data_IF_504360844839
#
_entry.id   IF_504360844839
#
_cell.length_a   1.000
_cell.length_b   1.000
_cell.length_c   1.000
_cell.angle_alpha   90.00
_cell.angle_beta   90.00
_cell.angle_gamma   90.00
#
_symmetry.space_group_name_H-M   'P 1'
#
loop_
_entity.id
_entity.type
_entity.pdbx_description
1 polymer ?
#
# COMPACT_ATOMS: atom_id res chain seq x y z
N UNK A 1 8.65 -67.20 -31.16
CA UNK A 1 7.78 -65.85 -31.38
C UNK A 1 8.04 -65.16 -30.15
N UNK A 2 8.96 -63.90 -29.35
CA UNK A 2 8.53 -63.49 -28.61
C UNK A 2 8.15 -62.11 -28.71
N UNK A 3 7.17 -61.51 -28.60
CA UNK A 3 6.25 -60.27 -28.28
C UNK A 3 6.79 -59.71 -27.12
N UNK A 4 7.16 -58.22 -27.71
CA UNK A 4 8.18 -56.91 -26.79
C UNK A 4 6.80 -56.26 -26.70
N UNK A 5 6.30 -56.60 -25.45
CA UNK A 5 5.02 -55.30 -25.38
C UNK A 5 6.05 -53.58 -24.86
N UNK A 6 5.66 -53.17 -26.12
CA UNK A 6 6.33 -51.35 -25.55
C UNK A 6 5.21 -50.54 -25.33
N UNK A 7 5.49 -50.16 -23.71
CA UNK A 7 4.40 -49.45 -23.09
C UNK A 7 5.40 -47.86 -23.26
N UNK A 8 4.53 -47.33 -24.09
CA UNK A 8 5.18 -45.57 -24.18
C UNK A 8 4.64 -45.32 -22.67
N UNK A 9 5.79 -44.50 -22.11
CA UNK A 9 5.92 -44.31 -21.10
C UNK A 9 5.30 -42.37 -21.13
N UNK A 10 3.98 -42.41 -21.11
CA UNK A 10 3.15 -40.49 -21.25
C UNK A 10 4.03 -40.00 -19.99
N UNK A 11 5.22 -39.08 -20.10
CA UNK A 11 5.78 -38.57 -19.26
C UNK A 11 4.36 -37.01 -19.21
N UNK A 12 3.53 -37.03 -18.34
CA UNK A 12 2.94 -35.67 -18.27
C UNK A 12 3.58 -34.34 -17.86
N UNK A 13 4.49 -33.67 -18.40
CA UNK A 13 4.78 -32.50 -18.03
C UNK A 13 3.73 -31.84 -17.48
N UNK A 14 3.62 -31.35 -16.44
CA UNK A 14 3.04 -30.56 -15.47
C UNK A 14 3.37 -29.31 -15.85
N UNK A 15 2.92 -28.67 -16.28
CA UNK A 15 3.36 -26.79 -16.57
C UNK A 15 2.43 -26.34 -15.49
N UNK A 16 3.32 -26.62 -14.49
CA UNK A 16 3.36 -25.60 -13.70
C UNK A 16 3.14 -23.81 -14.37
N UNK A 17 2.15 -23.57 -14.26
CA UNK A 17 1.96 -22.11 -14.23
C UNK A 17 2.59 -21.35 -13.29
N UNK A 18 3.98 -21.17 -13.62
CA UNK A 18 3.65 -19.74 -12.26
C UNK A 18 2.92 -18.83 -12.48
N UNK A 19 1.79 -18.64 -11.52
CA UNK A 19 0.95 -17.52 -11.59
C UNK A 19 1.83 -16.73 -10.34
N UNK A 20 1.69 -15.57 -11.04
CA UNK A 20 2.55 -14.83 -10.12
C UNK A 20 1.73 -14.63 -8.92
N UNK A 21 2.22 -15.15 -7.83
CA UNK A 21 1.75 -15.33 -6.38
C UNK A 21 1.52 -14.34 -5.70
N UNK A 22 0.88 -13.22 -6.08
CA UNK A 22 0.58 -12.14 -5.96
C UNK A 22 0.27 -11.42 -4.30
N UNK A 23 0.78 -10.70 -3.52
CA UNK A 23 0.48 -10.60 -2.45
C UNK A 23 -0.76 -10.56 -1.82
N UNK A 24 -2.00 -10.19 -2.75
CA UNK A 24 -3.35 -9.71 -2.59
C UNK A 24 -3.81 -10.03 -3.96
N UNK A 25 -5.55 -9.97 -3.86
CA UNK A 25 -6.55 -10.30 -5.04
C UNK A 25 -7.47 -9.48 -4.53
N UNK A 26 -8.20 -9.43 -6.07
CA UNK A 26 -9.54 -8.33 -6.46
C UNK A 26 -10.94 -9.17 -4.45
N UNK A 27 -11.06 -7.78 -4.70
CA UNK A 27 -12.14 -7.96 -3.12
C UNK A 27 -11.54 -7.91 -2.11
N UNK A 28 -10.24 -7.81 -1.75
CA UNK A 28 -9.59 -7.59 -0.14
C UNK A 28 -10.17 -6.45 0.10
N UNK A 29 -10.30 -6.72 1.65
CA UNK A 29 -10.61 -5.03 2.18
C UNK A 29 -9.34 -5.21 3.78
N UNK A 30 -9.59 -4.48 4.07
CA UNK A 30 -8.73 -3.52 5.25
C UNK A 30 -10.19 -2.89 6.14
N UNK A 31 -9.72 -2.59 7.28
CA UNK A 31 -10.19 -1.94 8.26
C UNK A 31 -9.17 -1.71 9.52
N UNK A 32 -8.88 -0.20 9.36
CA UNK A 32 -8.14 0.02 10.73
C UNK A 32 -8.10 1.41 11.67
N UNK A 33 -7.98 1.06 13.04
CA UNK A 33 -8.34 1.87 14.14
C UNK A 33 -7.19 2.99 13.78
N UNK A 34 -7.46 4.46 13.64
CA UNK A 34 -6.64 5.32 14.56
C UNK A 34 -6.51 5.52 15.91
N UNK A 35 -5.73 5.66 16.44
CA UNK A 35 -5.96 6.41 17.79
C UNK A 35 -4.59 7.58 18.35
N UNK A 36 -4.91 8.29 18.85
CA UNK A 36 -4.17 9.26 19.63
C UNK A 36 -3.04 8.82 20.60
N UNK A 37 -2.13 8.78 21.28
CA UNK A 37 -1.18 8.32 21.87
C UNK A 37 -1.53 6.80 22.46
N UNK A 38 -2.08 5.88 20.80
CA UNK A 38 -2.36 4.70 21.11
C UNK A 38 -3.90 4.11 22.22
N UNK A 39 -4.24 5.12 22.71
CA UNK A 39 -5.72 4.97 23.80
C UNK A 39 -7.03 5.27 23.25
N UNK A 40 -6.62 7.03 22.68
CA UNK A 40 -8.11 7.81 22.70
C UNK A 40 -8.46 7.56 20.87
N UNK A 41 -9.25 6.28 20.57
CA UNK A 41 -9.58 6.83 19.26
C UNK A 41 -9.98 7.87 18.93
N UNK A 42 -9.20 8.26 17.73
CA UNK A 42 -9.60 9.66 16.67
C UNK A 42 -9.84 9.66 15.27
N UNK A 43 -9.83 8.14 14.71
CA UNK A 43 -10.63 7.57 13.47
C UNK A 43 -10.46 6.40 13.34
N UNK A 44 -10.92 6.05 11.54
CA UNK A 44 -10.91 4.94 10.94
C UNK A 44 -10.60 5.31 9.68
N UNK A 45 -9.65 4.40 9.13
CA UNK A 45 -9.29 3.86 7.77
C UNK A 45 -9.71 2.45 7.42
N UNK A 46 -10.39 2.63 5.98
CA UNK A 46 -10.95 1.78 5.07
C UNK A 46 -10.21 1.03 3.74
N UNK A 47 -9.38 0.41 3.14
CA UNK A 47 -8.89 -0.28 1.87
C UNK A 47 -9.60 -0.86 1.39
N UNK A 48 -10.44 -0.95 0.09
CA UNK A 48 -10.98 -1.90 -0.96
C UNK A 48 -9.90 -2.24 -2.24
N UNK A 49 -9.90 -3.53 -2.51
CA UNK A 49 -9.42 -3.47 -3.86
C UNK A 49 -10.12 -3.93 -4.74
N UNK A 50 -10.88 -3.62 -6.12
CA UNK A 50 -11.08 -4.34 -6.78
C UNK A 50 -10.76 -4.35 -8.28
N UNK A 51 -11.84 -5.02 -9.44
CA UNK A 51 -11.40 -4.72 -10.95
C UNK A 51 -11.84 -3.29 -11.37
N UNK A 52 -11.24 -2.44 -12.01
CA UNK A 52 -11.79 -1.50 -12.43
C UNK A 52 -12.90 -2.02 -13.83
N UNK A 53 -14.15 -1.66 -13.46
CA UNK A 53 -15.17 -1.86 -13.92
C UNK A 53 -15.83 -1.57 -15.53
N UNK A 54 -14.10 -0.82 -16.31
CA UNK A 54 -14.17 -0.63 -17.68
C UNK A 54 -13.23 -0.86 -18.27
N UNK A 55 -12.17 -1.42 -17.33
CA UNK A 55 -11.04 -1.65 -18.02
C UNK A 55 -10.79 -2.84 -17.29
N UNK A 56 -10.41 -4.52 -17.14
CA UNK A 56 -10.09 -5.33 -16.46
C UNK A 56 -8.69 -5.90 -16.39
N UNK A 57 -8.08 -4.82 -17.63
CA UNK A 57 -6.16 -4.92 -16.91
C UNK A 57 -5.99 -4.04 -15.72
N UNK A 58 -7.26 -3.07 -15.10
CA UNK A 58 -6.98 -2.33 -14.01
C UNK A 58 -7.34 -2.96 -13.18
N UNK A 59 -6.51 -2.80 -11.46
CA UNK A 59 -6.94 -2.40 -10.60
C UNK A 59 -8.01 -1.25 -9.56
N UNK A 60 -8.47 -1.29 -9.11
CA UNK A 60 -8.67 0.21 -8.40
C UNK A 60 -9.16 -0.16 -6.82
N UNK A 61 -7.85 0.75 -6.50
CA UNK A 61 -7.85 0.58 -5.00
C UNK A 61 -8.19 2.02 -4.08
N UNK A 62 -9.45 1.63 -3.07
CA UNK A 62 -10.05 3.23 -2.67
C UNK A 62 -9.65 2.77 -1.56
N UNK A 63 -9.09 4.39 -0.55
CA UNK A 63 -8.78 4.55 0.64
C UNK A 63 -9.93 5.48 1.02
N UNK A 64 -10.04 5.43 2.15
CA UNK A 64 -11.08 6.20 2.93
C UNK A 64 -10.70 6.14 4.35
N UNK A 65 -10.35 7.41 4.65
CA UNK A 65 -10.07 7.91 6.16
C UNK A 65 -11.24 9.00 6.52
N UNK A 66 -11.08 8.84 8.09
CA UNK A 66 -12.67 9.82 8.62
C UNK A 66 -12.17 9.92 9.93
N UNK A 67 -12.40 10.98 10.78
CA UNK A 67 -12.55 10.90 11.82
C UNK A 67 -13.91 10.62 12.40
N UNK A 68 -13.67 10.12 13.64
CA UNK A 68 -14.77 9.62 15.00
C UNK A 68 -14.97 9.86 16.42
N UNK A 69 -16.05 9.55 16.71
CA UNK A 69 -16.03 10.11 18.05
C UNK A 69 -15.85 11.65 18.50
N UNK A 70 -15.33 11.72 19.09
CA UNK A 70 -15.25 13.33 19.55
C UNK A 70 -14.31 14.11 19.13
N UNK A 71 -13.35 13.86 18.47
CA UNK A 71 -12.61 14.22 17.55
C UNK A 71 -13.55 14.33 16.26
N UNK A 72 -14.83 13.75 15.60
CA UNK A 72 -15.43 14.15 14.55
C UNK A 72 -16.22 15.28 15.15
N UNK A 73 -16.38 15.54 16.05
CA UNK A 73 -17.26 17.17 16.76
C UNK A 73 -16.53 18.42 16.66
N UNK A 74 -15.08 17.82 16.94
CA UNK A 74 -14.31 19.53 17.03
C UNK A 74 -13.19 19.45 15.45
N UNK A 75 -12.89 18.47 14.66
CA UNK A 75 -12.04 18.72 13.66
C UNK A 75 -12.51 16.99 12.70
N UNK A 76 -13.71 17.16 11.98
CA UNK A 76 -14.01 16.68 10.94
C UNK A 76 -12.85 15.99 9.36
N UNK A 77 -12.86 15.01 9.42
CA UNK A 77 -11.76 14.39 8.63
C UNK A 77 -12.80 13.72 7.60
N UNK A 78 -12.84 13.77 6.43
CA UNK A 78 -13.43 12.65 5.52
C UNK A 78 -12.50 13.30 4.06
N UNK A 79 -11.65 11.69 4.19
CA UNK A 79 -10.32 11.99 3.21
C UNK A 79 -10.71 10.74 1.97
N UNK A 80 -10.62 10.48 1.26
CA UNK A 80 -10.76 9.81 0.06
C UNK A 80 -9.66 9.23 -1.16
N UNK A 81 -8.83 8.65 -1.56
CA UNK A 81 -7.59 8.40 -2.24
C UNK A 81 -8.13 7.05 -2.85
N UNK A 82 -7.87 7.29 -4.49
CA UNK A 82 -8.71 6.15 -5.24
C UNK A 82 -7.16 6.15 -6.26
N UNK A 83 -6.54 4.93 -6.28
CA UNK A 83 -5.83 4.64 -7.33
C UNK A 83 -6.06 3.62 -8.23
N UNK A 84 -6.14 3.84 -9.65
CA UNK A 84 -6.20 2.22 -10.75
C UNK A 84 -4.67 2.29 -11.39
N UNK A 85 -4.41 1.12 -11.29
CA UNK A 85 -3.32 0.82 -11.63
C UNK A 85 -3.06 -0.85 -12.32
N UNK A 86 -2.28 -0.95 -13.15
CA UNK A 86 -2.24 -2.14 -13.87
C UNK A 86 -1.89 -3.27 -13.21
N UNK A 87 -2.72 -4.58 -13.30
CA UNK A 87 -2.75 -5.84 -12.60
C UNK A 87 -1.20 -6.41 -12.76
N UNK A 88 -0.72 -6.48 -13.63
CA UNK A 88 0.60 -7.20 -14.36
C UNK A 88 1.38 -6.38 -13.12
N UNK A 89 1.84 -4.95 -13.27
CA UNK A 89 3.59 -4.22 -12.49
C UNK A 89 2.95 -3.51 -11.65
N UNK A 90 2.03 -3.61 -11.37
CA UNK A 90 1.32 -2.32 -10.58
C UNK A 90 1.64 -0.30 -10.71
N UNK A 91 2.06 -0.27 -12.04
CA UNK A 91 2.04 0.78 -12.48
C UNK A 91 0.59 1.52 -12.20
N UNK A 92 0.63 2.87 -11.90
CA UNK A 92 -0.40 3.50 -12.07
C UNK A 92 -0.64 4.60 -12.98
N UNK A 93 -1.89 4.01 -13.31
CA UNK A 93 -3.00 4.73 -14.24
C UNK A 93 -3.34 6.14 -13.93
N UNK A 94 -4.52 6.39 -13.25
CA UNK A 94 -4.90 7.30 -12.38
C UNK A 94 -4.94 7.27 -11.26
N UNK A 95 -4.89 8.58 -10.32
CA UNK A 95 -4.83 8.65 -9.42
C UNK A 95 -5.52 9.93 -8.87
N UNK A 96 -6.82 9.53 -8.06
CA UNK A 96 -7.60 10.69 -7.16
C UNK A 96 -7.74 10.89 -5.67
N UNK A 97 -7.78 12.32 -5.22
CA UNK A 97 -7.28 12.41 -3.79
C UNK A 97 -8.74 13.48 -3.78
N UNK A 98 -9.03 13.42 -3.00
CA UNK A 98 -10.50 14.04 -2.54
C UNK A 98 -10.46 14.21 -0.80
N UNK A 99 -9.71 15.35 -0.46
CA UNK A 99 -9.32 15.62 0.88
C UNK A 99 -10.53 16.55 1.38
N UNK A 100 -11.25 16.11 2.53
CA UNK A 100 -12.10 17.43 3.18
C UNK A 100 -11.65 17.24 5.13
N UNK A 101 -10.76 18.05 5.67
CA UNK A 101 -9.96 18.24 7.15
C UNK A 101 -10.23 19.87 7.30
N UNK A 102 -11.35 19.67 8.29
CA UNK A 102 -11.37 20.68 9.14
C UNK A 102 -11.68 21.93 8.32
N UNK A 103 -12.53 21.83 6.69
CA UNK A 103 -12.73 22.97 6.21
C UNK A 103 -11.72 23.49 5.15
N UNK A 104 -10.38 22.59 5.12
CA UNK A 104 -9.61 22.57 4.07
C UNK A 104 -9.81 21.35 3.22
N UNK A 105 -10.35 21.60 1.77
CA UNK A 105 -10.46 20.92 0.52
C UNK A 105 -9.80 21.00 -0.32
N UNK A 106 -9.14 19.49 -0.85
CA UNK A 106 -8.11 19.48 -1.96
C UNK A 106 -9.10 18.45 -3.01
N UNK A 107 -8.90 18.43 -4.38
CA UNK A 107 -9.57 17.50 -5.20
C UNK A 107 -8.70 17.64 -6.62
N UNK A 108 -7.88 16.89 -6.73
CA UNK A 108 -6.99 16.52 -7.48
C UNK A 108 -6.52 14.91 -8.57
N UNK A 109 -7.03 14.87 -9.71
CA UNK A 109 -7.08 13.69 -10.51
C UNK A 109 -5.24 14.16 -10.85
N UNK A 110 -4.90 12.48 -11.06
CA UNK A 110 -3.40 12.57 -12.05
C UNK A 110 -3.66 11.40 -12.83
N UNK A 111 -3.50 12.00 -14.18
CA UNK A 111 -3.33 10.85 -15.20
C UNK A 111 -2.21 10.46 -15.50
N UNK A 112 -1.80 9.11 -15.67
CA UNK A 112 -0.02 8.61 -15.83
C UNK A 112 0.23 8.28 -17.30
N UNK A 113 1.03 8.93 -18.11
CA UNK A 113 1.42 8.12 -19.68
C UNK A 113 2.46 7.50 -19.64
N UNK A 114 2.81 6.39 -19.53
CA UNK A 114 3.60 5.39 -18.70
C UNK A 114 4.65 5.32 -20.32
N UNK A 115 4.23 5.70 -21.17
CA UNK A 115 4.96 5.86 -22.28
C UNK A 115 5.76 6.97 -22.66
N UNK A 116 5.34 8.40 -22.29
CA UNK A 116 5.78 9.45 -22.33
C UNK A 116 6.75 9.73 -21.22
N UNK A 117 5.99 8.96 -19.99
CA UNK A 117 6.17 10.00 -18.80
C UNK A 117 6.26 10.71 -18.31
N UNK A 118 4.90 11.29 -19.10
CA UNK A 118 4.23 12.50 -18.43
C UNK A 118 2.61 12.63 -17.50
N UNK A 119 2.82 12.84 -16.26
CA UNK A 119 1.87 13.43 -15.09
C UNK A 119 0.90 14.33 -15.56
N UNK A 120 -0.75 14.23 -16.08
CA UNK A 120 -1.28 15.27 -15.98
C UNK A 120 -2.43 15.56 -14.77
N UNK A 121 -1.54 16.81 -14.06
CA UNK A 121 -2.60 16.90 -12.97
C UNK A 121 -3.10 17.74 -12.69
N UNK A 122 -4.68 17.35 -12.77
CA UNK A 122 -6.21 17.83 -12.83
C UNK A 122 -6.48 18.34 -11.17
N UNK A 123 -6.41 20.14 -10.94
CA UNK A 123 -6.69 20.53 -10.09
C UNK A 123 -7.85 21.05 -9.80
N UNK A 124 -9.40 20.50 -9.61
CA UNK A 124 -10.39 20.70 -9.97
C UNK A 124 -10.91 21.96 -8.77
N UNK A 125 -10.27 22.11 -7.71
CA UNK A 125 -11.11 23.48 -6.76
C UNK A 125 -9.99 24.65 -7.92
N UNK A 126 -8.73 24.74 -8.16
CA UNK A 126 -8.17 25.96 -8.87
C UNK A 126 -8.00 25.84 -10.23
N UNK A 127 -9.59 24.72 -10.61
CA UNK A 127 -9.35 24.98 -12.42
C UNK A 127 -8.31 24.97 -13.29
N UNK A 128 -7.29 23.79 -12.58
CA UNK A 128 -6.14 24.12 -13.54
C UNK A 128 -5.72 22.66 -14.01
N UNK A 129 -4.98 22.74 -15.17
CA UNK A 129 -4.51 21.30 -15.61
C UNK A 129 -2.93 21.57 -15.99
N UNK A 130 -2.12 20.70 -15.47
CA UNK A 130 -0.70 20.88 -15.85
C UNK A 130 0.22 19.31 -15.92
N UNK A 131 0.97 19.58 -17.06
CA UNK A 131 1.68 18.27 -17.20
C UNK A 131 3.19 18.49 -16.57
N UNK A 132 3.28 17.22 -16.13
CA UNK A 132 4.93 17.33 -15.69
C UNK A 132 5.35 15.59 -15.45
N UNK A 133 6.94 15.65 -15.98
CA UNK A 133 7.34 14.82 -16.48
C UNK A 133 7.60 13.61 -14.71
N UNK A 134 7.10 12.64 -14.84
CA UNK A 134 7.58 11.27 -13.28
C UNK A 134 9.20 10.08 -14.08
N UNK A 135 9.40 9.20 -12.83
CA UNK A 135 10.48 8.86 -13.53
C UNK A 135 9.90 7.65 -13.34
N UNK A 136 10.73 6.74 -13.85
CA UNK A 136 10.00 5.39 -14.39
C UNK A 136 9.73 4.49 -13.05
N UNK A 137 8.65 3.74 -13.24
CA UNK A 137 8.12 2.84 -12.01
C UNK A 137 8.11 3.64 -10.32
N UNK A 138 7.31 5.13 -10.94
CA UNK A 138 7.09 5.61 -9.68
C UNK A 138 5.60 5.36 -9.77
N UNK A 139 5.59 5.79 -8.24
CA UNK A 139 3.92 5.15 -7.84
C UNK A 139 3.25 6.05 -7.25
N UNK A 140 1.73 6.19 -7.09
CA UNK A 140 1.07 7.36 -6.54
C UNK A 140 1.16 6.85 -4.99
N UNK A 141 0.57 7.46 -4.01
CA UNK A 141 0.30 7.09 -2.86
C UNK A 141 -0.76 5.62 -2.30
N UNK A 142 -1.59 5.77 -2.92
CA UNK A 142 -2.26 4.32 -3.08
C UNK A 142 -0.98 3.18 -3.55
N UNK A 143 -1.23 3.09 -4.29
CA UNK A 143 -0.62 1.79 -5.49
C UNK A 143 0.72 1.39 -4.70
N UNK A 144 1.41 2.70 -4.51
CA UNK A 144 2.84 2.01 -3.57
C UNK A 144 2.34 0.87 -2.40
N UNK A 145 1.65 0.85 -1.79
CA UNK A 145 1.16 0.18 -0.20
C UNK A 145 0.91 -1.05 -1.30
N UNK A 146 0.61 -1.12 -2.35
CA UNK A 146 0.27 -2.86 -3.21
C UNK A 146 1.41 -3.09 -3.75
N UNK A 147 2.13 -2.22 -3.96
CA UNK A 147 3.52 -2.39 -5.10
C UNK A 147 4.66 -2.89 -3.74
N UNK A 148 4.65 -2.44 -3.25
CA UNK A 148 5.51 -3.29 -1.51
C UNK A 148 5.24 -4.41 -1.31
N UNK A 149 3.94 -4.48 -0.87
CA UNK A 149 3.17 -5.82 -0.43
C UNK A 149 3.58 -6.63 -1.43
N UNK A 150 3.67 -6.57 -2.89
CA UNK A 150 4.40 -7.28 -3.94
C UNK A 150 5.77 -7.68 -4.17
N UNK A 151 6.45 -6.25 -4.06
CA UNK A 151 8.06 -6.34 -4.49
C UNK A 151 8.87 -6.01 -3.63
N UNK A 152 8.60 -6.20 -2.19
CA UNK A 152 9.60 -5.66 -1.23
C UNK A 152 9.75 -6.96 -1.02
N UNK A 153 11.30 -7.87 -0.69
CA UNK A 153 11.79 -8.88 -0.43
C UNK A 153 12.98 -8.07 0.79
N UNK A 154 12.94 -8.85 1.79
CA UNK A 154 14.60 -8.55 2.92
C UNK A 154 15.80 -9.00 1.80
N UNK A 155 15.82 -9.71 1.37
CA UNK A 155 16.99 -10.62 0.35
C UNK A 155 17.36 -9.06 -0.59
N UNK A 156 16.22 -7.71 -0.61
CA UNK A 156 16.61 -7.22 -2.11
C UNK A 156 17.08 -5.81 -1.55
N UNK A 157 17.35 -6.09 -0.27
CA UNK A 157 17.78 -4.91 0.86
C UNK A 157 19.16 -4.46 0.53
N UNK A 158 19.58 -3.08 0.02
CA UNK A 158 20.99 -2.83 -0.44
C UNK A 158 21.80 -2.63 1.39
N UNK A 159 23.50 -2.72 1.42
CA UNK A 159 24.11 -2.92 2.07
C UNK A 159 23.87 -2.04 3.40
N UNK A 160 23.10 -1.27 3.11
CA UNK A 160 22.51 -0.33 4.44
C UNK A 160 20.94 -0.85 5.16
N UNK A 161 20.89 -2.09 4.59
CA UNK A 161 19.31 -2.64 4.69
C UNK A 161 17.87 -1.59 4.08
N UNK A 162 18.26 -1.32 3.12
CA UNK A 162 17.13 -0.13 2.72
C UNK A 162 16.84 -0.53 0.98
N UNK A 163 15.50 -0.09 0.48
CA UNK A 163 15.10 0.28 -1.00
C UNK A 163 15.03 1.35 -1.03
N UNK A 164 14.85 1.69 -2.24
CA UNK A 164 14.46 2.80 -2.23
C UNK A 164 13.61 3.27 -4.20
N UNK A 165 11.91 3.88 -3.75
CA UNK A 165 10.90 3.98 -4.41
C UNK A 165 10.53 5.01 -4.96
N UNK A 166 11.06 5.35 -6.37
CA UNK A 166 10.24 6.35 -6.78
C UNK A 166 9.03 6.79 -6.24
N UNK A 167 8.21 7.63 -6.55
CA UNK A 167 6.68 8.17 -5.94
C UNK A 167 6.70 9.98 -7.16
N UNK A 168 5.20 9.81 -7.52
CA UNK A 168 4.68 11.17 -7.82
C UNK A 168 3.86 11.24 -6.92
N UNK A 169 3.73 12.56 -6.01
CA UNK A 169 3.06 13.45 -5.76
C UNK A 169 3.19 14.67 -5.51
N UNK A 170 1.88 15.34 -5.76
CA UNK A 170 1.42 17.04 -5.45
C UNK A 170 2.57 17.87 -6.47
N UNK A 171 2.40 17.03 -7.79
CA UNK A 171 3.25 17.52 -8.89
C UNK A 171 4.52 17.46 -8.63
N UNK A 172 5.31 16.50 -7.66
CA UNK A 172 6.81 16.31 -7.54
C UNK A 172 7.27 14.85 -7.17
N UNK A 173 8.15 14.46 -8.04
CA UNK A 173 8.78 14.05 -7.63
C UNK A 173 9.35 13.47 -5.91
N UNK A 174 9.05 12.21 -5.51
CA UNK A 174 9.68 11.73 -4.46
C UNK A 174 10.59 10.34 -4.57
N UNK A 175 11.71 10.62 -3.30
CA UNK A 175 12.15 9.38 -3.63
C UNK A 175 12.23 8.58 -2.20
N UNK A 176 11.08 7.82 -1.98
CA UNK A 176 10.94 7.15 -0.88
C UNK A 176 12.03 6.05 -0.30
N UNK A 177 12.51 5.87 0.87
CA UNK A 177 13.37 5.03 1.40
C UNK A 177 12.56 4.61 2.38
N UNK A 178 13.02 3.01 2.23
CA UNK A 178 12.34 1.98 3.43
C UNK A 178 13.55 1.41 3.88
N UNK A 179 13.89 1.65 5.15
CA UNK A 179 15.09 0.86 6.23
C UNK A 179 14.45 -0.10 7.21
N UNK A 180 14.74 -1.30 6.72
CA UNK A 180 14.63 -2.62 7.51
C UNK A 180 15.11 -2.20 8.76
N UNK A 181 14.65 -2.50 9.94
CA UNK A 181 15.10 -2.48 11.17
C UNK A 181 15.04 -4.09 11.88
N UNK A 182 14.20 -4.90 12.00
CA UNK A 182 13.94 -6.22 12.50
C UNK A 182 13.13 -7.08 12.00
N UNK A 183 12.79 -8.55 12.68
CA UNK A 183 12.04 -9.28 12.41
C UNK A 183 11.71 -9.36 13.92
N UNK A 184 9.94 -9.14 14.29
CA UNK A 184 9.55 -9.26 15.80
C UNK A 184 8.50 -9.46 15.74
N UNK A 185 7.87 -10.47 16.87
CA UNK A 185 6.35 -11.15 16.78
C UNK A 185 5.75 -9.51 17.85
N UNK A 186 4.93 -9.25 17.50
CA UNK A 186 4.10 -8.60 17.72
C UNK A 186 2.73 -8.75 18.35
N UNK A 187 1.69 -8.07 19.01
CA UNK A 187 0.66 -8.29 20.21
C UNK A 187 -0.59 -7.53 19.26
N UNK A 188 -1.73 -8.63 18.67
CA UNK A 188 -2.87 -7.35 17.60
C UNK A 188 -4.17 -8.29 18.08
N UNK A 189 -4.98 -7.54 17.57
CA UNK A 189 -6.24 -8.22 17.78
C UNK A 189 -6.46 -9.42 17.25
N UNK A 190 -5.76 -9.75 16.27
CA UNK A 190 -5.78 -11.43 16.07
C UNK A 190 -4.96 -12.28 17.16
N UNK A 191 -4.47 -12.23 17.45
CA UNK A 191 -3.33 -12.86 18.14
C UNK A 191 -1.84 -12.58 18.21
N UNK A 192 -1.06 -13.25 18.47
CA UNK A 192 0.95 -12.87 17.95
C UNK A 192 1.23 -12.92 16.23
N UNK A 193 1.56 -12.00 15.37
CA UNK A 193 2.06 -11.90 14.11
C UNK A 193 3.36 -11.76 14.63
N UNK A 194 3.98 -12.58 13.64
CA UNK A 194 5.30 -12.27 12.93
C UNK A 194 5.42 -10.92 12.18
N UNK A 195 6.10 -10.18 12.42
CA UNK A 195 6.15 -8.75 11.60
C UNK A 195 7.69 -8.10 11.52
N UNK A 196 7.82 -7.39 9.96
CA UNK A 196 8.50 -6.77 9.63
C UNK A 196 8.74 -5.48 9.81
N UNK A 197 9.53 -4.87 11.16
CA UNK A 197 9.79 -4.06 11.43
C UNK A 197 10.43 -3.01 10.27
N UNK A 198 9.67 -1.70 10.26
CA UNK A 198 10.39 -1.18 8.73
C UNK A 198 10.18 0.65 9.43
N UNK A 199 11.08 1.28 8.73
CA UNK A 199 11.19 3.10 8.69
C UNK A 199 10.96 3.57 6.92
N UNK A 200 9.52 3.60 6.48
CA UNK A 200 9.84 4.80 5.77
C UNK A 200 10.33 6.33 5.70
N UNK A 201 10.75 6.75 5.14
CA UNK A 201 11.19 8.32 5.06
C UNK A 201 11.37 8.49 3.37
N UNK A 202 11.32 9.93 3.65
CA UNK A 202 11.66 10.59 1.84
C UNK A 202 12.91 11.43 2.32
N UNK A 203 14.02 11.52 1.71
CA UNK A 203 15.27 12.04 1.49
C UNK A 203 15.44 13.44 0.83
N UNK A 204 13.91 14.00 0.56
CA UNK A 204 13.85 15.34 1.09
C UNK A 204 12.74 15.55 0.82
N UNK A 205 12.07 16.90 1.23
CA UNK A 205 11.02 17.67 1.46
C UNK A 205 9.84 18.11 2.18
N UNK A 206 8.81 18.30 1.61
CA UNK A 206 7.87 19.04 2.69
C UNK A 206 7.13 18.25 3.44
N UNK A 207 6.95 16.78 3.12
CA UNK A 207 6.17 16.13 3.77
C UNK A 207 6.02 15.21 4.75
N UNK A 208 7.37 14.69 5.46
CA UNK A 208 7.92 14.79 6.44
C UNK A 208 9.37 15.71 6.96
N UNK A 209 8.67 16.55 8.09
CA UNK A 209 10.12 17.35 8.09
C UNK A 209 11.12 17.01 9.40
N UNK A 210 11.30 15.75 9.63
CA UNK A 210 11.70 14.83 10.53
C UNK A 210 11.96 13.21 10.30
N UNK A 211 13.10 12.57 9.80
CA UNK A 211 13.31 12.22 9.18
C UNK A 211 13.29 10.48 9.46
N UNK A 212 12.60 10.27 10.48
CA UNK A 212 12.72 8.93 11.50
C UNK A 212 11.18 8.92 12.57
N UNK A 213 10.23 9.98 12.48
CA UNK A 213 8.86 9.71 12.71
C UNK A 213 7.98 8.65 12.95
N UNK A 214 7.89 7.97 11.67
CA UNK A 214 7.20 7.01 11.25
C UNK A 214 7.67 5.65 11.02
N UNK A 215 7.53 4.38 11.64
CA UNK A 215 7.87 2.98 12.37
C UNK A 215 5.61 2.18 11.72
N UNK A 216 6.32 1.04 10.62
CA UNK A 216 5.27 0.26 10.38
C UNK A 216 5.89 -0.66 10.70
N UNK A 217 4.86 -2.29 11.18
CA UNK A 217 4.72 -3.33 11.18
C UNK A 217 3.78 -4.06 10.24
N UNK A 218 4.96 -4.48 9.22
CA UNK A 218 4.27 -5.57 8.15
C UNK A 218 4.44 -7.13 8.47
N UNK A 219 3.25 -7.52 8.43
CA UNK A 219 3.45 -9.43 9.02
C UNK A 219 4.19 -9.60 7.63
N UNK A 220 4.83 -10.69 8.28
CA UNK A 220 6.00 -11.85 7.78
C UNK A 220 5.18 -13.01 6.65
N UNK A 221 4.14 -12.91 6.37
CA UNK A 221 3.74 -13.82 5.71
C UNK A 221 3.52 -13.20 4.25
N UNK A 222 2.96 -14.39 3.49
CA UNK A 222 2.39 -14.27 1.92
C UNK A 222 1.78 -12.80 1.85
N UNK A 223 1.04 -12.60 2.39
CA UNK A 223 0.43 -11.30 2.33
C UNK A 223 0.82 -9.57 2.68
N UNK A 224 1.70 -9.73 3.70
CA UNK A 224 2.13 -8.35 3.29
C UNK A 224 1.59 -7.22 3.97
N UNK A 225 0.50 -7.39 5.02
CA UNK A 225 0.08 -6.81 5.78
C UNK A 225 0.16 -5.60 6.29
N UNK A 226 0.31 -4.60 6.49
CA UNK A 226 0.86 -3.62 7.25
C UNK A 226 0.00 -3.58 9.03
N UNK A 227 0.46 -4.27 9.78
CA UNK A 227 -0.28 -4.38 11.07
C UNK A 227 -0.60 -3.39 11.99
N UNK A 228 0.40 -2.76 12.23
CA UNK A 228 0.45 -1.44 12.82
C UNK A 228 1.36 -0.69 12.24
N UNK A 229 0.77 0.71 12.45
CA UNK A 229 1.75 2.27 11.85
C UNK A 229 1.93 3.11 13.09
N UNK A 230 2.93 3.49 13.17
CA UNK A 230 3.19 4.45 14.75
C UNK A 230 4.11 5.94 13.70
N UNK A 231 3.40 6.91 14.20
CA UNK A 231 3.97 8.10 13.59
C UNK A 231 4.08 9.14 14.83
N UNK A 232 5.02 9.45 14.98
CA UNK A 232 5.72 10.20 16.68
C UNK A 232 5.76 11.68 15.87
N UNK A 233 5.02 12.17 16.69
CA UNK A 233 4.22 13.83 17.03
C UNK A 233 5.43 14.11 17.94
N UNK A 234 5.16 16.03 17.78
CA UNK A 234 5.82 16.37 19.08
C UNK A 234 5.04 16.09 20.43
N UNK A 235 4.36 15.95 20.07
CA UNK A 235 3.53 15.64 21.52
C UNK A 235 2.74 14.27 21.11
N UNK A 236 2.54 13.47 21.74
CA UNK A 236 1.94 12.06 21.85
C UNK A 236 3.05 11.72 20.10
N UNK A 237 1.60 10.47 19.90
CA UNK A 237 1.63 9.99 18.67
C UNK A 237 0.09 9.39 18.11
N UNK A 238 0.19 9.47 16.74
CA UNK A 238 -0.56 8.48 16.01
C UNK A 238 -0.57 6.81 15.71
N UNK A 239 -1.55 6.21 16.15
CA UNK A 239 -1.05 4.86 16.31
C UNK A 239 -2.19 4.24 14.59
N UNK A 240 -2.06 3.93 13.85
CA UNK A 240 -2.84 2.80 12.98
C UNK A 240 -2.99 1.37 13.69
N UNK A 241 -3.84 0.79 13.69
CA UNK A 241 -3.69 -1.05 14.13
C UNK A 241 -4.86 -1.42 12.96
N UNK A 242 -5.02 -2.35 12.11
CA UNK A 242 -5.36 -3.01 11.56
C UNK A 242 -6.41 -3.74 12.71
N UNK A 243 -7.52 -3.27 12.48
CA UNK A 243 -8.81 -4.34 12.65
C UNK A 243 -9.54 -5.29 12.56
N UNK A 244 -9.52 -4.86 11.13
CA UNK A 244 -10.28 -6.16 10.58
C UNK A 244 -10.23 -6.40 9.20
N UNK A 245 -9.77 -7.75 8.69
CA UNK A 245 -9.86 -7.73 7.07
C UNK A 245 -11.08 -8.84 6.72
N UNK A 246 -11.02 -9.14 4.91
CA UNK A 246 -10.99 -9.82 4.53
C UNK A 246 -10.38 -9.90 3.35
N UNK A 247 -11.17 -11.69 2.53
CA UNK A 247 -10.41 -12.01 1.21
C UNK A 247 -9.18 -11.92 1.09
N UNK A 248 -8.16 -12.32 1.53
CA UNK A 248 -6.84 -12.44 1.99
C UNK A 248 -6.60 -13.26 0.67
N UNK A 249 -5.05 -13.56 -0.16
CA UNK A 249 -5.41 -14.22 -1.08
C UNK A 249 -4.37 -15.36 -0.45
N UNK A 250 -3.65 -15.28 0.20
CA UNK A 250 -3.04 -16.24 1.38
C UNK A 250 -3.14 -16.55 2.53
N UNK A 251 -3.05 -17.57 2.91
CA UNK A 251 -3.39 -17.89 4.52
C UNK A 251 -2.54 -17.00 5.45
N UNK A 252 -3.64 -16.32 6.63
CA UNK A 252 -2.83 -15.48 7.70
C UNK A 252 -2.23 -15.95 8.59
N UNK A 253 -1.10 -15.85 8.91
CA UNK A 253 0.00 -16.44 9.65
C UNK A 253 -0.20 -15.66 11.35
N UNK A 254 -1.03 -16.94 12.39
CA UNK A 254 -0.75 -16.46 13.72
C UNK A 254 0.25 -17.47 14.59
N UNK A 255 0.77 -16.69 15.17
CA UNK A 255 2.14 -17.58 15.86
C UNK A 255 1.24 -18.00 17.47
N UNK A 256 0.57 -19.13 17.85
CA UNK A 256 0.59 -19.64 18.77
C UNK A 256 2.13 -20.30 19.80
N UNK A 257 1.51 -19.87 21.05
CA UNK A 257 2.67 -20.31 22.35
C UNK A 257 3.29 -21.52 22.62
#
# INVERSE_FOLDING_TARGET
MRYYFLIPLFLLFNFSNAQNDMAFKTGEWFKYKLSYSGWFKAGEATVNLNEDVNNNQLLHAKMIGKSTGAVNLFFKVYDIYESYFHKKNIKPYRFLRNINEGGYTKNIEILFDQKTKVAKVNNFKKKSSNDFSFKENSQDMVSIFYYLRNFFRIDDLDKNNEIAIDMFFDSENYRLKIKYLSTEIINTNFGKILCHKIKPYVQSGRVFKKDESLTMWISADNNRIPMKIKADLIVGSIRIDLEAFSNLNHPFEIKFD
#
